data_IF_516772926546
#
_entry.id   IF_516772926546
#
_cell.length_a   1.000
_cell.length_b   1.000
_cell.length_c   1.000
_cell.angle_alpha   90.00
_cell.angle_beta   90.00
_cell.angle_gamma   90.00
#
_symmetry.space_group_name_H-M   'P 1'
#
loop_
_entity.id
_entity.type
_entity.pdbx_description
1 polymer ?
#
# COMPACT_ATOMS: atom_id res chain seq x y z
N UNK A 1 22.13 -34.82 -23.21
CA UNK A 1 20.68 -34.96 -23.84
C UNK A 1 20.97 -33.40 -24.69
N UNK A 2 21.52 -32.70 -24.26
CA UNK A 2 21.84 -31.41 -24.35
C UNK A 2 21.77 -31.01 -25.89
N UNK A 3 23.16 -31.85 -26.15
CA UNK A 3 23.70 -32.14 -27.65
C UNK A 3 22.33 -32.40 -28.59
N UNK A 4 21.35 -33.64 -28.50
CA UNK A 4 20.48 -33.65 -29.32
C UNK A 4 19.95 -32.34 -29.94
N UNK A 5 19.09 -32.08 -28.41
CA UNK A 5 18.05 -30.49 -28.46
C UNK A 5 18.77 -29.58 -29.15
N UNK A 6 20.39 -29.44 -28.95
CA UNK A 6 20.66 -28.42 -29.86
C UNK A 6 20.69 -28.25 -31.35
N UNK A 7 21.11 -29.53 -31.69
CA UNK A 7 21.23 -29.93 -33.31
C UNK A 7 20.02 -30.01 -34.06
N UNK A 8 18.86 -30.34 -33.11
CA UNK A 8 17.66 -30.36 -33.61
C UNK A 8 16.20 -29.12 -33.50
N UNK A 9 16.56 -28.52 -33.03
CA UNK A 9 15.84 -27.76 -31.99
C UNK A 9 16.44 -26.34 -31.76
N UNK A 10 17.98 -26.00 -32.04
CA UNK A 10 18.98 -24.81 -31.47
C UNK A 10 18.28 -23.33 -32.35
N UNK A 11 17.60 -23.94 -33.34
CA UNK A 11 17.44 -22.73 -34.74
C UNK A 11 15.46 -22.51 -34.43
N UNK A 12 14.79 -23.12 -33.42
CA UNK A 12 13.44 -23.15 -33.16
C UNK A 12 13.75 -21.95 -32.28
N UNK A 13 12.93 -20.56 -32.76
CA UNK A 13 12.95 -19.27 -31.79
C UNK A 13 12.04 -19.70 -30.76
N UNK A 14 11.97 -19.56 -29.40
CA UNK A 14 11.44 -19.92 -28.63
C UNK A 14 9.37 -19.19 -28.35
N UNK A 15 8.55 -19.67 -28.56
CA UNK A 15 7.21 -18.72 -28.79
C UNK A 15 7.71 -18.18 -27.95
N UNK A 16 7.74 -18.23 -26.32
CA UNK A 16 7.44 -17.45 -25.09
C UNK A 16 8.58 -16.31 -25.37
N UNK A 17 8.14 -15.22 -24.74
CA UNK A 17 9.12 -14.42 -23.74
C UNK A 17 9.81 -15.12 -22.79
N UNK A 18 11.60 -14.44 -22.92
CA UNK A 18 12.44 -15.71 -21.53
C UNK A 18 11.71 -14.70 -20.38
N UNK A 19 12.05 -15.94 -19.76
CA UNK A 19 11.40 -15.42 -18.13
C UNK A 19 11.99 -14.42 -17.65
N UNK A 20 13.07 -13.51 -17.80
CA UNK A 20 13.21 -12.58 -17.51
C UNK A 20 12.93 -11.28 -17.80
N UNK A 21 12.14 -11.55 -19.45
CA UNK A 21 11.39 -10.28 -19.82
C UNK A 21 10.17 -10.40 -18.83
N UNK A 22 9.20 -11.44 -19.08
CA UNK A 22 7.69 -11.22 -18.31
C UNK A 22 8.08 -10.79 -17.07
N UNK A 23 9.33 -11.58 -15.84
CA UNK A 23 9.82 -10.41 -14.82
C UNK A 23 10.06 -9.24 -14.77
N UNK A 24 10.20 -8.49 -15.64
CA UNK A 24 10.22 -7.11 -15.92
C UNK A 24 9.28 -6.75 -16.13
N UNK A 25 8.30 -7.26 -16.91
CA UNK A 25 7.02 -6.42 -16.90
C UNK A 25 6.24 -6.42 -15.93
N UNK A 26 6.03 -7.80 -15.24
CA UNK A 26 5.32 -7.85 -13.66
C UNK A 26 6.08 -6.44 -13.16
N UNK A 27 6.99 -6.40 -12.81
CA UNK A 27 7.49 -5.22 -12.17
C UNK A 27 7.06 -3.83 -12.22
N UNK A 28 7.47 -3.75 -13.76
CA UNK A 28 7.11 -2.44 -14.42
C UNK A 28 5.40 -2.06 -14.34
N UNK A 29 4.29 -3.12 -14.55
CA UNK A 29 3.00 -2.80 -13.85
C UNK A 29 2.31 -3.24 -12.47
N UNK A 30 3.42 -3.42 -11.80
CA UNK A 30 2.73 -2.77 -10.43
C UNK A 30 3.53 -1.56 -10.04
N UNK A 31 4.01 -0.66 -10.87
CA UNK A 31 4.77 0.85 -10.91
C UNK A 31 3.67 1.45 -11.20
N UNK A 32 3.73 0.95 -12.71
CA UNK A 32 2.69 1.71 -13.73
C UNK A 32 1.21 1.57 -14.10
N UNK A 33 1.01 -0.15 -13.53
CA UNK A 33 -0.30 -0.10 -13.85
C UNK A 33 -1.40 -0.33 -12.11
N UNK A 34 -0.50 -0.32 -11.45
CA UNK A 34 -1.36 -0.53 -9.80
C UNK A 34 -0.63 0.81 -8.87
N UNK A 35 -0.60 2.04 -9.32
CA UNK A 35 0.26 2.97 -8.55
C UNK A 35 -1.20 3.57 -7.48
N UNK A 36 -2.37 3.38 -7.65
CA UNK A 36 -3.49 3.55 -7.02
C UNK A 36 -3.62 2.69 -5.94
N UNK A 37 -2.82 1.37 -5.86
CA UNK A 37 -3.32 0.93 -4.86
C UNK A 37 -1.67 0.90 -3.45
N UNK A 38 -0.21 1.28 -4.44
CA UNK A 38 0.36 1.35 -3.62
C UNK A 38 0.68 2.98 -3.11
N UNK A 39 -0.15 3.57 -3.58
CA UNK A 39 0.12 5.14 -3.56
C UNK A 39 -1.39 5.99 -3.16
N UNK A 40 -2.26 4.89 -2.73
CA UNK A 40 -3.60 5.42 -2.11
C UNK A 40 -3.65 6.19 -0.93
N UNK A 41 -2.77 5.76 0.04
CA UNK A 41 -2.17 6.13 1.42
C UNK A 41 -1.42 7.54 1.92
N UNK A 42 -0.67 7.34 0.41
CA UNK A 42 0.32 8.93 0.26
C UNK A 42 0.42 10.42 -0.03
N UNK A 43 -1.00 10.65 -0.73
CA UNK A 43 -1.68 11.63 -0.44
C UNK A 43 -2.71 12.13 0.51
N UNK A 44 -2.66 11.08 1.18
CA UNK A 44 -3.74 11.47 2.26
C UNK A 44 -2.50 11.56 4.06
N UNK A 45 -1.79 11.46 3.72
CA UNK A 45 -0.79 11.68 4.94
C UNK A 45 -1.15 13.24 6.05
N UNK A 46 -1.22 14.15 5.17
CA UNK A 46 -1.68 15.46 5.67
C UNK A 46 -2.92 15.24 6.59
N UNK A 47 -3.94 15.20 5.75
CA UNK A 47 -5.21 14.43 6.62
C UNK A 47 -5.64 13.47 7.88
N UNK A 48 -4.51 12.80 7.71
CA UNK A 48 -4.44 11.66 8.91
C UNK A 48 -4.02 12.44 9.64
N UNK A 49 -2.86 12.99 9.62
CA UNK A 49 -2.19 13.64 11.45
C UNK A 49 -3.26 14.77 11.68
N UNK A 50 -3.69 15.89 10.47
CA UNK A 50 -4.33 16.43 11.28
C UNK A 50 -6.35 16.13 11.89
N UNK A 51 -6.29 14.69 11.39
CA UNK A 51 -7.81 13.87 12.39
C UNK A 51 -7.40 13.42 13.19
N UNK A 52 -5.91 12.82 13.67
CA UNK A 52 -4.96 12.71 14.79
C UNK A 52 -5.08 13.63 15.78
N UNK A 53 -4.51 14.49 15.62
CA UNK A 53 -4.49 16.07 16.27
C UNK A 53 -5.83 16.31 16.80
N UNK A 54 -6.92 16.86 16.00
CA UNK A 54 -8.24 16.69 16.63
C UNK A 54 -8.30 15.46 17.32
N UNK A 55 -8.37 14.33 17.27
CA UNK A 55 -9.08 13.21 18.27
C UNK A 55 -8.38 13.59 19.73
N UNK A 56 -6.76 13.79 19.40
CA UNK A 56 -6.48 14.06 20.40
C UNK A 56 -6.94 15.72 21.50
N UNK A 57 -6.51 16.63 20.64
CA UNK A 57 -7.34 17.87 21.43
C UNK A 57 -8.94 17.32 22.01
N UNK A 58 -9.50 16.50 21.04
CA UNK A 58 -11.07 16.36 21.66
C UNK A 58 -11.40 15.44 22.78
N UNK A 59 -10.05 14.95 23.05
CA UNK A 59 -9.78 13.51 23.96
C UNK A 59 -10.19 14.40 25.35
N UNK A 60 -9.36 15.90 25.32
CA UNK A 60 -9.13 16.49 26.76
C UNK A 60 -10.71 17.08 27.37
N UNK A 61 -11.46 17.70 26.37
CA UNK A 61 -12.33 18.67 26.95
C UNK A 61 -14.10 17.74 26.89
N UNK A 62 -13.71 16.53 26.86
CA UNK A 62 -14.74 15.69 26.86
C UNK A 62 -15.66 15.30 28.27
N UNK A 63 -14.22 14.70 29.05
CA UNK A 63 -14.17 14.02 30.36
C UNK A 63 -14.17 15.30 31.70
N UNK A 64 -13.70 16.71 31.35
CA UNK A 64 -13.67 17.46 31.81
C UNK A 64 -14.94 17.91 32.23
N UNK A 65 -15.72 18.39 31.41
CA UNK A 65 -17.54 18.97 31.22
C UNK A 65 -18.30 17.96 32.17
N UNK A 66 -17.91 16.46 31.75
CA UNK A 66 -18.64 15.53 32.26
C UNK A 66 -17.94 15.03 33.96
N UNK A 67 -16.98 15.18 34.11
CA UNK A 67 -16.25 15.61 35.75
C UNK A 67 -17.47 16.65 36.71
N UNK A 68 -17.23 17.61 36.41
CA UNK A 68 -17.60 19.03 36.74
C UNK A 68 -19.26 18.49 36.85
N UNK A 69 -19.68 18.05 36.44
CA UNK A 69 -21.29 17.89 36.35
C UNK A 69 -21.58 17.00 37.20
N UNK A 70 -20.72 15.75 37.36
CA UNK A 70 -20.75 14.65 38.62
C UNK A 70 -20.80 15.66 39.71
N UNK A 71 -19.15 16.22 39.60
CA UNK A 71 -18.90 17.03 40.99
C UNK A 71 -19.95 17.91 41.63
N UNK A 72 -20.94 18.99 40.60
CA UNK A 72 -21.70 19.49 40.82
C UNK A 72 -23.13 19.00 41.00
N UNK A 73 -23.39 17.84 41.02
CA UNK A 73 -24.53 16.83 41.34
C UNK A 73 -24.59 16.33 43.05
N UNK A 74 -23.13 15.93 43.38
CA UNK A 74 -22.52 15.38 44.75
C UNK A 74 -22.81 16.55 45.74
N UNK A 75 -22.77 17.96 45.56
CA UNK A 75 -22.88 19.21 46.67
C UNK A 75 -24.08 19.27 47.08
#
# INVERSE_FOLDING_TARGET
>A
MEGFLNENFGAVKAKNSPDEALQRWRDLCGVVKNPKRRFRFTANLSNRYEAADMRQSNQVPGNSKRAISYELNEA
#
